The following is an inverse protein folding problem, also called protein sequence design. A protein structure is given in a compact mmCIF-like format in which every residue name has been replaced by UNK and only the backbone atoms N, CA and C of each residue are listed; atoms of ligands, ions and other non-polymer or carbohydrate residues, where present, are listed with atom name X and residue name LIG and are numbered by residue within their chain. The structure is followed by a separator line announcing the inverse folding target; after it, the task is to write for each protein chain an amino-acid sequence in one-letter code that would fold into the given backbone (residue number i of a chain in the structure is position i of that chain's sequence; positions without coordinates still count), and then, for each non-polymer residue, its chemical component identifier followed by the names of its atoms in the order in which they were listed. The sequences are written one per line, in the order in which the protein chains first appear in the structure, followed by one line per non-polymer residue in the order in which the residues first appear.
data_IF_424578864464
#
_entry.id   IF_424578864464
#
_cell.length_a   1.000
_cell.length_b   1.000
_cell.length_c   1.000
_cell.angle_alpha   90.00
_cell.angle_beta   90.00
_cell.angle_gamma   90.00
#
_symmetry.space_group_name_H-M   'P 1'
#
loop_
_entity.id
_entity.type
_entity.pdbx_description
1 polymer ?
#
# COMPACT_ATOMS: atom_id res chain seq x y z
N UNK A 1 -8.85 44.94 -107.96
CA UNK A 1 -9.47 43.85 -108.05
C UNK A 1 -9.59 43.18 -109.15
N UNK A 2 -9.86 43.19 -110.05
CA UNK A 2 -9.48 42.78 -111.89
C UNK A 2 -7.97 42.48 -112.14
N UNK A 3 -7.02 42.58 -111.50
CA UNK A 3 -5.81 42.14 -111.79
C UNK A 3 -5.08 41.11 -110.84
N UNK A 4 -5.71 41.19 -109.53
CA UNK A 4 -4.56 40.35 -108.66
C UNK A 4 -5.30 38.91 -108.77
N UNK A 5 -6.69 38.82 -108.65
CA UNK A 5 -7.17 37.31 -108.78
C UNK A 5 -6.71 36.99 -110.27
N UNK A 6 -6.17 37.21 -111.63
CA UNK A 6 -5.68 36.62 -112.58
C UNK A 6 -4.25 36.32 -112.24
N UNK A 7 -3.67 37.10 -111.26
CA UNK A 7 -2.47 36.50 -110.96
C UNK A 7 -2.30 35.36 -110.09
N UNK A 8 -3.14 35.21 -109.28
CA UNK A 8 -3.53 33.97 -107.96
C UNK A 8 -3.66 32.93 -108.91
N UNK A 9 -4.28 32.97 -109.70
CA UNK A 9 -4.82 31.59 -110.62
C UNK A 9 -3.99 31.01 -111.36
N UNK A 10 -3.15 32.13 -112.01
CA UNK A 10 -1.86 31.86 -112.87
C UNK A 10 -0.77 30.92 -112.08
N UNK A 11 -0.50 31.53 -110.69
CA UNK A 11 0.13 31.29 -109.96
C UNK A 11 -0.19 29.58 -108.76
N UNK A 12 -1.46 29.69 -109.20
CA UNK A 12 -2.19 28.58 -108.38
C UNK A 12 -1.99 27.13 -109.32
N UNK A 13 -1.96 27.96 -110.94
CA UNK A 13 -1.70 26.33 -111.51
C UNK A 13 -0.21 26.68 -112.06
N UNK A 14 0.67 27.33 -112.17
CA UNK A 14 1.96 26.56 -111.97
C UNK A 14 2.82 26.34 -110.90
N UNK A 15 1.91 26.94 -109.27
CA UNK A 15 2.20 25.70 -108.13
C UNK A 15 1.27 24.47 -107.88
N UNK A 16 0.32 24.26 -108.75
CA UNK A 16 -0.56 22.61 -109.16
C UNK A 16 0.21 21.85 -110.00
N UNK A 17 1.10 22.88 -111.08
CA UNK A 17 2.16 21.92 -111.74
C UNK A 17 3.19 21.23 -110.91
N UNK A 18 4.09 22.62 -110.49
CA UNK A 18 5.20 21.89 -109.41
C UNK A 18 4.46 20.79 -107.86
N UNK A 19 3.51 21.06 -108.07
CA UNK A 19 2.66 20.02 -106.85
C UNK A 19 2.86 18.67 -107.81
N UNK A 20 2.53 18.37 -109.00
CA UNK A 20 2.15 17.39 -109.65
C UNK A 20 3.48 16.78 -110.26
N UNK A 21 4.26 17.62 -110.71
CA UNK A 21 5.68 16.69 -110.77
C UNK A 21 6.57 16.63 -109.78
N UNK A 22 6.28 17.00 -108.35
CA UNK A 22 6.72 16.80 -107.02
C UNK A 22 6.13 15.65 -106.70
N UNK A 23 5.16 15.53 -106.65
CA UNK A 23 4.17 14.12 -106.57
C UNK A 23 4.81 13.04 -107.59
N UNK A 24 4.90 13.33 -108.70
CA UNK A 24 5.62 12.31 -109.47
C UNK A 24 7.18 11.82 -109.51
N UNK A 25 7.72 12.92 -108.66
CA UNK A 25 9.23 12.67 -108.51
C UNK A 25 9.43 11.69 -107.35
N UNK A 26 8.30 11.96 -105.81
CA UNK A 26 8.01 11.52 -104.97
C UNK A 26 7.77 9.66 -104.95
N UNK A 27 6.54 9.51 -106.19
CA UNK A 27 6.38 8.28 -106.28
C UNK A 27 7.44 7.57 -107.69
N UNK A 28 8.11 7.93 -108.17
CA UNK A 28 9.18 7.55 -108.49
C UNK A 28 10.28 6.75 -107.89
N UNK A 29 10.80 7.65 -106.47
CA UNK A 29 11.64 7.14 -105.40
C UNK A 29 11.29 6.25 -104.77
N UNK A 30 9.80 6.32 -104.10
CA UNK A 30 9.26 5.26 -103.46
C UNK A 30 9.19 3.60 -104.47
N UNK A 31 8.67 4.28 -105.66
CA UNK A 31 8.78 3.52 -106.30
C UNK A 31 10.12 2.38 -106.75
N UNK A 32 11.30 3.20 -106.52
CA UNK A 32 12.82 2.48 -106.55
C UNK A 32 13.67 1.83 -105.56
N UNK A 33 12.54 2.25 -104.31
CA UNK A 33 13.31 1.72 -103.11
C UNK A 33 12.49 0.45 -102.20
N UNK A 34 10.90 0.45 -103.00
CA UNK A 34 10.59 -0.37 -102.47
C UNK A 34 9.01 -0.09 -101.57
N UNK A 35 9.12 1.67 -101.16
CA UNK A 35 8.71 1.98 -100.50
C UNK A 35 7.05 2.17 -100.32
N UNK A 36 6.15 1.77 -99.69
CA UNK A 36 4.50 2.12 -100.11
C UNK A 36 4.13 3.83 -100.11
N UNK A 37 3.30 3.53 -101.27
CA UNK A 37 2.47 5.17 -101.70
C UNK A 37 2.33 5.80 -100.37
N UNK A 38 2.44 7.29 -100.14
CA UNK A 38 1.52 7.95 -99.18
C UNK A 38 2.65 7.70 -97.53
N UNK A 39 3.31 7.06 -97.50
CA UNK A 39 4.42 6.74 -96.31
C UNK A 39 4.71 8.29 -96.04
N UNK A 40 4.90 8.11 -94.89
CA UNK A 40 5.67 9.80 -94.29
C UNK A 40 6.65 10.11 -93.88
N UNK A 41 7.38 10.91 -95.27
CA UNK A 41 8.98 10.83 -95.22
C UNK A 41 9.42 11.18 -93.29
N UNK A 42 9.29 11.95 -92.71
CA UNK A 42 9.64 12.61 -91.14
C UNK A 42 9.33 11.29 -90.35
N UNK A 43 8.31 10.04 -91.07
CA UNK A 43 8.48 8.97 -89.97
C UNK A 43 9.38 8.24 -90.11
N UNK A 44 9.84 7.54 -91.45
CA UNK A 44 10.42 7.16 -91.93
C UNK A 44 12.56 7.31 -91.15
N UNK A 45 12.75 8.48 -91.51
CA UNK A 45 13.41 9.60 -90.64
C UNK A 45 14.07 8.67 -89.02
N UNK A 46 12.54 9.18 -88.46
CA UNK A 46 12.23 8.81 -87.32
C UNK A 46 12.75 7.32 -86.97
N UNK A 47 12.17 6.46 -87.89
CA UNK A 47 12.12 4.66 -87.28
C UNK A 47 13.79 4.60 -87.67
N UNK A 48 14.30 5.50 -88.81
CA UNK A 48 15.94 4.96 -89.09
C UNK A 48 16.76 5.28 -87.76
N UNK A 49 16.47 6.47 -87.47
CA UNK A 49 17.15 6.78 -86.52
C UNK A 49 17.32 6.13 -84.89
N UNK A 50 15.63 5.91 -84.47
CA UNK A 50 15.16 4.67 -83.61
C UNK A 50 16.08 3.44 -83.63
N UNK A 51 16.61 3.03 -84.79
CA UNK A 51 17.03 1.94 -85.36
C UNK A 51 18.19 1.65 -84.78
N UNK A 52 18.94 3.08 -85.62
CA UNK A 52 20.27 3.39 -85.46
C UNK A 52 20.95 3.30 -83.80
N UNK A 53 19.85 4.12 -82.84
CA UNK A 53 19.82 4.41 -81.06
C UNK A 53 19.51 2.46 -80.55
N UNK A 54 18.95 1.86 -81.53
CA UNK A 54 18.63 0.61 -80.73
C UNK A 54 20.11 -0.54 -81.27
N UNK A 55 20.81 -0.54 -82.28
CA UNK A 55 22.01 -1.11 -82.66
C UNK A 55 23.16 -0.98 -81.79
N UNK A 56 23.13 0.88 -81.67
CA UNK A 56 23.92 0.87 -80.64
C UNK A 56 24.00 0.53 -79.19
N UNK A 57 22.62 0.52 -78.65
CA UNK A 57 22.61 0.16 -77.31
C UNK A 57 22.60 -1.27 -77.10
N UNK A 58 22.50 -2.32 -78.31
CA UNK A 58 22.78 -3.84 -78.41
C UNK A 58 24.23 -3.84 -78.26
N UNK A 59 25.10 -3.30 -79.50
CA UNK A 59 26.18 -3.36 -79.25
C UNK A 59 27.08 -2.75 -78.14
N UNK A 60 26.36 -2.05 -76.92
CA UNK A 60 26.84 -1.36 -75.89
C UNK A 60 26.71 -2.56 -75.09
N UNK A 61 25.26 -3.03 -74.78
CA UNK A 61 25.31 -4.33 -73.89
C UNK A 61 25.69 -5.89 -74.38
N UNK A 62 25.94 -5.60 -75.65
CA UNK A 62 26.55 -6.92 -75.77
C UNK A 62 27.93 -6.98 -75.09
N UNK A 63 28.62 -5.95 -75.14
CA UNK A 63 30.75 -5.41 -74.85
C UNK A 63 30.30 -5.56 -73.86
N UNK A 64 29.25 -4.90 -72.89
CA UNK A 64 29.15 -4.88 -71.09
C UNK A 64 28.92 -6.31 -70.77
N UNK A 65 27.72 -7.18 -71.94
CA UNK A 65 27.69 -8.66 -70.82
C UNK A 65 28.90 -9.76 -71.06
N UNK A 66 30.08 -9.43 -72.16
CA UNK A 66 31.17 -10.08 -72.56
C UNK A 66 32.59 -9.61 -71.43
N UNK A 67 32.61 -8.45 -71.57
CA UNK A 67 33.57 -7.62 -70.33
C UNK A 67 33.23 -8.95 -68.82
N UNK A 68 32.07 -8.53 -68.66
CA UNK A 68 31.46 -9.12 -67.59
C UNK A 68 31.28 -10.59 -67.25
N UNK A 69 31.27 -11.18 -68.24
CA UNK A 69 31.68 -12.50 -68.24
C UNK A 69 33.31 -12.57 -67.99
N UNK A 70 33.91 -12.35 -68.93
CA UNK A 70 35.57 -12.33 -69.04
C UNK A 70 35.69 -11.69 -67.21
N UNK A 71 35.41 -10.53 -66.88
CA UNK A 71 35.82 -10.13 -65.94
C UNK A 71 35.42 -11.50 -64.35
N UNK A 72 34.45 -12.27 -65.01
CA UNK A 72 34.28 -13.16 -63.49
C UNK A 72 34.30 -14.69 -63.72
N UNK A 73 34.99 -14.79 -65.19
CA UNK A 73 35.61 -16.04 -65.47
C UNK A 73 33.96 -17.39 -65.94
N UNK A 74 33.14 -16.68 -66.35
CA UNK A 74 31.71 -17.52 -66.49
C UNK A 74 31.80 -18.30 -68.02
N UNK A 75 32.57 -19.41 -68.28
CA UNK A 75 32.70 -20.12 -69.25
C UNK A 75 31.93 -21.48 -69.58
N UNK A 76 31.66 -21.81 -68.00
CA UNK A 76 30.66 -22.95 -68.17
C UNK A 76 29.73 -22.75 -67.08
N UNK A 77 28.19 -23.66 -67.16
CA UNK A 77 27.92 -23.15 -65.75
C UNK A 77 28.19 -24.83 -64.57
N UNK A 78 28.66 -24.29 -63.55
CA UNK A 78 29.05 -25.59 -63.02
C UNK A 78 27.70 -26.49 -62.79
N UNK A 79 28.12 -27.46 -63.07
CA UNK A 79 27.67 -29.05 -63.13
C UNK A 79 27.80 -29.73 -61.41
N UNK A 80 27.69 -29.00 -59.97
CA UNK A 80 27.97 -29.86 -59.18
C UNK A 80 26.95 -30.58 -58.94
N UNK A 81 27.21 -31.88 -58.30
CA UNK A 81 26.35 -32.67 -57.73
C UNK A 81 26.26 -32.31 -57.08
N UNK A 82 24.74 -32.14 -56.91
CA UNK A 82 23.66 -31.82 -56.45
C UNK A 82 23.55 -32.88 -54.67
N UNK A 83 24.53 -32.77 -53.63
CA UNK A 83 25.00 -33.06 -51.97
C UNK A 83 23.30 -32.96 -51.64
N UNK A 84 23.03 -33.86 -51.02
CA UNK A 84 21.78 -34.16 -50.75
C UNK A 84 21.93 -33.25 -48.93
N UNK A 85 21.18 -32.06 -49.69
CA UNK A 85 21.07 -30.97 -48.33
C UNK A 85 19.47 -31.37 -47.43
N UNK A 86 18.94 -32.26 -47.78
CA UNK A 86 17.75 -33.01 -47.64
C UNK A 86 17.94 -32.99 -45.94
N UNK A 87 19.73 -33.83 -45.39
CA UNK A 87 19.91 -34.35 -44.81
C UNK A 87 20.09 -33.56 -43.13
N UNK A 88 20.91 -32.97 -44.18
CA UNK A 88 21.79 -31.45 -43.42
C UNK A 88 20.18 -30.01 -42.78
N UNK A 89 19.94 -30.12 -44.22
CA UNK A 89 17.84 -29.61 -43.24
C UNK A 89 17.48 -30.13 -42.14
N UNK A 90 17.21 -31.27 -42.50
CA UNK A 90 16.36 -32.16 -41.25
C UNK A 90 17.09 -31.79 -39.98
N UNK A 91 18.60 -32.20 -39.56
CA UNK A 91 19.45 -32.39 -38.62
C UNK A 91 19.17 -30.61 -38.46
N UNK A 92 19.45 -29.50 -39.15
CA UNK A 92 18.68 -28.40 -38.57
C UNK A 92 17.55 -28.17 -38.02
N UNK A 93 16.57 -28.96 -38.36
CA UNK A 93 14.86 -28.66 -37.58
C UNK A 93 15.18 -29.30 -36.97
N UNK A 94 15.73 -30.55 -36.78
CA UNK A 94 15.90 -30.80 -34.97
C UNK A 94 16.75 -30.23 -34.17
N UNK A 95 17.81 -29.93 -34.57
CA UNK A 95 18.74 -28.94 -33.60
C UNK A 95 17.66 -27.48 -32.74
N UNK A 96 17.21 -27.00 -33.76
CA UNK A 96 16.43 -25.57 -33.67
C UNK A 96 15.36 -26.01 -33.01
N UNK A 97 14.71 -27.56 -33.27
CA UNK A 97 13.31 -27.57 -32.17
C UNK A 97 14.06 -28.01 -31.05
N UNK A 98 14.83 -28.83 -30.39
CA UNK A 98 15.58 -28.54 -29.24
C UNK A 98 16.03 -27.59 -28.17
N UNK A 99 16.57 -26.62 -29.29
CA UNK A 99 17.10 -25.27 -28.61
C UNK A 99 16.13 -24.53 -28.22
N UNK A 100 14.97 -24.45 -28.76
CA UNK A 100 13.13 -24.11 -28.42
C UNK A 100 12.91 -24.90 -27.56
N UNK A 101 12.97 -25.90 -27.13
CA UNK A 101 12.82 -26.60 -26.02
C UNK A 101 13.31 -26.39 -24.73
N UNK A 102 14.81 -25.72 -24.76
CA UNK A 102 15.54 -25.48 -23.83
C UNK A 102 15.49 -24.38 -23.28
N UNK A 103 15.10 -23.36 -24.53
CA UNK A 103 15.15 -21.82 -24.29
C UNK A 103 13.50 -21.73 -23.48
N UNK A 104 12.33 -22.63 -23.27
CA UNK A 104 11.74 -22.62 -23.22
C UNK A 104 11.66 -23.18 -21.82
N UNK A 105 12.88 -24.26 -21.49
CA UNK A 105 12.97 -24.74 -19.96
C UNK A 105 13.98 -23.90 -18.81
N UNK A 106 14.56 -22.46 -19.79
CA UNK A 106 14.91 -21.60 -19.29
C UNK A 106 13.83 -20.82 -18.74
N UNK A 107 13.41 -20.39 -19.58
CA UNK A 107 12.32 -19.15 -19.34
C UNK A 107 11.33 -19.98 -18.19
N UNK A 108 11.21 -21.04 -18.00
CA UNK A 108 10.58 -21.83 -16.83
C UNK A 108 11.11 -21.70 -15.60
N UNK A 109 12.46 -21.70 -15.44
CA UNK A 109 13.13 -21.86 -14.50
C UNK A 109 13.01 -20.08 -14.16
N UNK A 110 13.49 -19.42 -14.81
CA UNK A 110 13.51 -17.82 -14.44
C UNK A 110 12.36 -17.89 -13.87
N UNK A 111 11.66 -17.59 -14.49
CA UNK A 111 9.81 -17.39 -13.55
C UNK A 111 10.03 -18.15 -12.11
N UNK A 112 10.39 -19.21 -12.54
CA UNK A 112 10.90 -19.76 -10.67
C UNK A 112 11.39 -19.18 -10.05
N UNK A 113 12.45 -18.78 -10.29
CA UNK A 113 13.44 -18.45 -9.42
C UNK A 113 12.88 -16.96 -9.25
N UNK A 114 12.52 -16.43 -10.05
CA UNK A 114 11.96 -15.00 -10.23
C UNK A 114 11.03 -14.60 -8.85
N UNK A 115 9.93 -15.77 -8.76
CA UNK A 115 8.85 -15.99 -7.95
C UNK A 115 9.29 -16.58 -6.76
N UNK A 116 10.49 -17.48 -6.45
CA UNK A 116 11.14 -18.19 -5.03
C UNK A 116 12.03 -16.24 -4.49
N UNK A 117 12.24 -15.75 -5.38
CA UNK A 117 13.09 -13.96 -4.83
C UNK A 117 11.88 -13.61 -4.28
N UNK A 118 10.48 -13.42 -4.56
CA UNK A 118 9.29 -12.51 -3.59
C UNK A 118 8.96 -13.39 -2.69
N UNK A 119 9.31 -14.54 -2.71
CA UNK A 119 8.88 -15.07 -1.50
C UNK A 119 9.89 -15.67 -0.60
N UNK A 120 11.29 -15.59 -0.40
CA UNK A 120 12.04 -15.10 0.17
C UNK A 120 11.79 -13.76 0.72
N UNK A 121 12.01 -12.76 0.07
CA UNK A 121 11.68 -11.31 0.45
C UNK A 121 10.18 -11.11 1.46
N UNK A 122 9.21 -11.75 1.32
CA UNK A 122 8.40 -11.61 1.84
C UNK A 122 8.15 -12.28 3.09
N UNK A 123 9.19 -13.94 3.17
CA UNK A 123 9.32 -14.27 4.44
C UNK A 123 10.42 -13.52 5.61
N UNK A 124 11.78 -12.98 4.91
CA UNK A 124 12.12 -11.76 5.64
C UNK A 124 11.51 -10.73 6.28
N UNK A 125 10.39 -10.06 5.42
CA UNK A 125 9.37 -8.86 6.04
C UNK A 125 8.31 -9.51 7.17
N UNK A 126 7.81 -10.74 6.79
CA UNK A 126 7.80 -11.49 8.29
C UNK A 126 7.76 -11.94 9.02
N UNK A 127 9.16 -12.21 9.29
CA UNK A 127 10.31 -12.64 10.64
C UNK A 127 10.45 -11.12 10.83
N UNK A 128 10.52 -10.03 10.22
CA UNK A 128 11.15 -8.95 10.93
C UNK A 128 9.99 -8.02 11.34
N UNK A 129 8.20 -8.34 11.08
CA UNK A 129 7.37 -7.43 12.14
C UNK A 129 7.23 -8.58 12.74
N UNK A 130 7.17 -10.01 12.85
CA UNK A 130 7.49 -11.23 13.94
C UNK A 130 8.32 -11.04 15.19
N UNK A 131 9.66 -10.32 14.91
CA UNK A 131 10.44 -10.06 16.02
C UNK A 131 9.95 -8.82 16.37
N UNK A 132 9.61 -7.73 15.70
CA UNK A 132 8.63 -6.35 16.58
C UNK A 132 7.33 -6.86 17.26
N UNK A 133 6.85 -7.42 17.23
CA UNK A 133 5.68 -8.04 17.96
C UNK A 133 6.16 -8.70 19.00
N UNK A 134 7.44 -9.41 18.92
CA UNK A 134 7.53 -10.24 20.50
C UNK A 134 7.94 -8.61 21.21
N UNK A 135 8.84 -8.10 20.80
CA UNK A 135 9.53 -7.17 21.70
C UNK A 135 8.90 -6.14 22.14
N UNK A 136 7.23 -5.50 21.46
CA UNK A 136 6.14 -5.06 21.86
C UNK A 136 4.99 -5.83 22.68
N UNK A 137 5.18 -7.28 22.75
CA UNK A 137 4.54 -8.19 23.73
C UNK A 137 5.14 -8.16 24.72
N UNK A 138 6.58 -8.25 24.77
CA UNK A 138 7.32 -8.77 26.22
C UNK A 138 7.24 -7.06 27.13
N UNK A 139 7.68 -6.11 26.09
CA UNK A 139 7.30 -4.60 27.05
C UNK A 139 5.81 -4.10 27.30
N UNK A 140 4.47 -5.24 27.34
CA UNK A 140 3.17 -4.70 27.85
C UNK A 140 3.39 -5.91 28.56
N UNK A 141 3.64 -7.18 28.38
CA UNK A 141 3.63 -7.95 29.90
C UNK A 141 4.85 -7.04 31.00
N UNK A 142 5.78 -6.75 30.92
CA UNK A 142 6.53 -6.40 31.46
C UNK A 142 6.09 -4.77 32.39
N UNK A 143 4.96 -4.16 31.38
CA UNK A 143 4.62 -3.21 31.72
C UNK A 143 3.44 -3.29 32.80
N UNK A 144 2.44 -4.42 32.91
CA UNK A 144 1.73 -5.32 33.40
C UNK A 144 1.92 -5.25 34.87
N UNK A 145 3.00 -6.38 34.90
CA UNK A 145 3.56 -6.85 36.38
C UNK A 145 4.37 -5.49 36.79
N UNK A 146 5.03 -4.59 36.09
CA UNK A 146 4.87 -3.00 37.40
C UNK A 146 3.55 -2.20 37.68
N UNK A 147 2.99 -2.24 36.50
CA UNK A 147 1.24 -1.83 37.46
C UNK A 147 0.52 -2.68 38.47
N UNK A 148 0.75 -3.84 38.22
CA UNK A 148 0.49 -4.60 39.15
C UNK A 148 1.25 -4.61 40.43
N UNK A 149 2.14 -4.49 40.29
CA UNK A 149 3.28 -4.48 41.66
C UNK A 149 3.20 -3.03 42.29
N UNK A 150 2.90 -2.14 41.31
CA UNK A 150 2.21 -0.87 42.01
C UNK A 150 0.91 -0.44 42.90
N UNK A 151 0.26 -1.44 42.04
CA UNK A 151 -0.95 -1.84 42.64
C UNK A 151 -1.37 -1.89 44.23
N UNK A 152 -0.46 -3.65 44.36
CA UNK A 152 -0.03 -3.85 45.30
C UNK A 152 0.51 -2.69 46.61
N UNK A 153 1.54 -2.29 45.99
CA UNK A 153 2.40 -1.37 46.99
C UNK A 153 1.62 -0.33 47.83
N UNK A 154 0.45 0.71 46.48
CA UNK A 154 -0.26 0.97 46.93
C UNK A 154 -1.91 0.85 48.55
N UNK A 155 -2.22 -0.51 47.94
CA UNK A 155 -2.72 -1.14 48.86
C UNK A 155 -2.01 -1.65 49.99
N UNK A 156 -1.29 -1.92 50.09
CA UNK A 156 -0.48 -2.29 51.09
C UNK A 156 0.11 -1.12 52.08
N UNK A 157 0.57 -0.17 51.75
CA UNK A 157 0.81 1.15 52.18
C UNK A 157 0.42 2.26 52.25
N UNK A 158 -0.97 2.48 51.63
CA UNK A 158 -1.90 3.24 52.19
C UNK A 158 -3.35 2.69 52.64
N UNK A 159 -4.09 1.66 51.92
CA UNK A 159 -5.42 1.37 52.35
C UNK A 159 -4.90 0.33 53.66
N UNK A 160 -4.33 -0.75 53.48
CA UNK A 160 -4.23 -1.92 54.56
C UNK A 160 -3.94 -0.74 56.37
N UNK A 161 -3.32 0.04 56.31
CA UNK A 161 -3.04 0.84 57.76
C UNK A 161 -4.74 1.53 57.96
N UNK A 162 -5.03 2.30 56.85
CA UNK A 162 -6.33 2.59 56.99
C UNK A 162 -7.38 1.75 57.17
N UNK A 163 -7.21 0.81 57.04
CA UNK A 163 -8.32 -0.37 57.60
C UNK A 163 -8.13 -0.97 58.60
N UNK A 164 -6.98 -1.13 58.62
CA UNK A 164 -6.64 -1.91 60.42
C UNK A 164 -6.84 -0.76 61.67
N UNK A 165 -7.16 0.52 61.15
CA UNK A 165 -7.11 1.22 62.27
C UNK A 165 -8.67 1.57 61.95
N UNK A 166 -9.49 1.56 60.66
CA UNK A 166 -10.78 1.30 61.00
C UNK A 166 -11.27 0.57 61.48
N UNK A 167 -10.90 -0.99 61.17
CA UNK A 167 -11.55 -2.25 61.81
C UNK A 167 -11.69 -1.94 63.64
N UNK A 168 -9.95 -1.44 63.99
CA UNK A 168 -10.07 -1.35 65.50
C UNK A 168 -10.67 -0.31 65.81
N UNK A 169 -11.50 0.75 65.51
CA UNK A 169 -12.12 1.78 66.09
C UNK A 169 -13.77 0.74 65.99
N UNK A 170 -14.36 0.24 65.06
CA UNK A 170 -15.56 -0.05 64.59
C UNK A 170 -15.13 -1.42 65.61
N UNK A 171 -14.70 -1.95 66.00
CA UNK A 171 -14.76 -3.36 66.98
C UNK A 171 -14.68 -2.94 68.36
N UNK A 172 -14.66 -1.54 68.77
CA UNK A 172 -14.32 -1.25 69.92
C UNK A 172 -16.12 -0.90 69.98
N UNK A 173 -16.72 -0.37 68.99
CA UNK A 173 -18.25 0.38 69.14
C UNK A 173 -18.97 -1.00 68.62
N UNK A 174 -18.23 -2.44 68.11
CA UNK A 174 -19.19 -3.05 67.64
C UNK A 174 -20.56 -3.63 68.93
N UNK A 175 -19.97 -3.31 69.94
CA UNK A 175 -20.40 -3.92 70.96
C UNK A 175 -22.30 -3.09 71.20
N UNK A 176 -22.34 -1.61 70.40
CA UNK A 176 -23.22 -0.73 70.17
C UNK A 176 -23.65 -1.44 68.86
N UNK A 177 -22.93 -1.42 68.08
CA UNK A 177 -23.49 -1.61 66.56
C UNK A 177 -24.63 -2.75 66.29
N UNK A 178 -24.38 -3.84 66.66
CA UNK A 178 -25.23 -5.00 66.83
C UNK A 178 -24.38 -5.65 65.46
N UNK A 179 -23.92 -5.10 64.78
CA UNK A 179 -23.75 -6.07 62.81
C UNK A 179 -21.51 -5.51 62.91
N UNK A 180 -21.27 -6.56 62.40
CA UNK A 180 -19.83 -6.48 62.23
C UNK A 180 -19.54 -5.58 61.05
N UNK A 181 -18.83 -4.76 61.46
CA UNK A 181 -18.47 -3.92 59.66
C UNK A 181 -16.81 -4.07 59.67
N UNK A 182 -16.73 -3.46 58.48
CA UNK A 182 -15.39 -3.78 57.82
C UNK A 182 -15.27 -2.70 56.50
N UNK A 183 -14.11 -2.78 56.09
CA UNK A 183 -13.58 -2.10 55.12
C UNK A 183 -12.80 -2.77 53.85
N UNK A 184 -13.43 -2.19 52.39
CA UNK A 184 -12.40 -2.92 51.12
C UNK A 184 -11.61 -2.07 50.62
N UNK A 185 -10.64 -2.49 50.05
CA UNK A 185 -9.64 -2.68 49.28
C UNK A 185 -9.91 -0.87 48.34
N UNK A 186 -11.38 -0.30 48.36
CA UNK A 186 -11.75 1.05 48.04
C UNK A 186 -12.56 2.01 48.67
N UNK A 187 -12.56 1.31 50.03
CA UNK A 187 -12.73 1.93 51.27
C UNK A 187 -14.56 2.27 51.06
N UNK A 188 -14.87 1.14 50.46
CA UNK A 188 -16.00 1.14 51.08
C UNK A 188 -16.38 0.23 52.18
N UNK A 189 -17.63 0.63 52.81
CA UNK A 189 -18.19 0.27 54.22
C UNK A 189 -18.50 -0.97 53.90
N UNK A 190 -18.81 -2.03 54.37
CA UNK A 190 -19.34 -3.12 54.10
C UNK A 190 -19.85 -3.63 55.77
N UNK A 191 -21.24 -4.35 56.36
CA UNK A 191 -21.42 -5.19 57.22
C UNK A 191 -21.60 -6.60 56.99
N UNK A 192 -21.40 -7.38 58.03
CA UNK A 192 -21.70 -8.75 57.76
C UNK A 192 -23.30 -8.87 58.73
N UNK A 193 -24.34 -9.13 58.42
CA UNK A 193 -25.74 -9.66 58.35
C UNK A 193 -25.96 -10.72 58.11
N UNK A 194 -26.26 -11.75 58.88
CA UNK A 194 -26.62 -13.05 58.81
C UNK A 194 -25.47 -13.86 57.61
N UNK A 195 -24.51 -13.74 58.05
CA UNK A 195 -22.89 -14.17 57.33
C UNK A 195 -22.45 -13.44 56.11
N UNK A 196 -23.59 -12.63 55.59
CA UNK A 196 -23.17 -11.96 54.35
C UNK A 196 -22.67 -10.39 54.40
N UNK A 197 -21.69 -10.25 53.79
CA UNK A 197 -21.61 -8.90 53.80
C UNK A 197 -22.59 -8.38 52.84
N UNK A 198 -23.02 -6.86 53.86
CA UNK A 198 -24.21 -5.98 52.53
C UNK A 198 -23.09 -4.67 52.92
N UNK A 199 -23.79 -3.71 51.88
CA UNK A 199 -24.24 -2.62 51.62
C UNK A 199 -24.01 -1.15 52.43
N UNK A 200 -23.17 -0.69 53.39
CA UNK A 200 -23.57 0.25 54.11
C UNK A 200 -24.96 1.24 54.42
N UNK A 201 -25.91 1.47 52.97
CA UNK A 201 -26.87 1.51 52.50
C UNK A 201 -28.58 0.95 53.06
N UNK A 202 -28.15 0.04 54.19
CA UNK A 202 -28.88 -0.52 55.04
C UNK A 202 -28.65 -0.58 56.66
N UNK A 203 -27.81 0.27 56.72
CA UNK A 203 -27.11 1.09 57.85
C UNK A 203 -28.07 2.60 58.12
N UNK A 204 -28.48 2.25 59.24
CA UNK A 204 -29.33 3.51 59.96
C UNK A 204 -28.49 4.66 60.08
N UNK A 205 -29.26 5.70 60.23
CA UNK A 205 -28.26 7.04 59.95
C UNK A 205 -27.22 7.38 60.95
N UNK A 206 -27.79 7.03 62.30
CA UNK A 206 -26.65 6.98 63.48
C UNK A 206 -25.84 5.70 63.31
N UNK A 207 -26.25 4.81 62.23
CA UNK A 207 -24.58 3.84 62.15
C UNK A 207 -23.80 4.57 61.16
N UNK A 208 -24.40 4.76 60.33
CA UNK A 208 -23.60 5.38 59.12
C UNK A 208 -22.47 6.50 59.44
N UNK A 209 -23.51 7.46 60.78
CA UNK A 209 -22.56 8.77 61.17
C UNK A 209 -21.20 8.02 61.66
N UNK A 210 -21.54 6.74 62.66
CA UNK A 210 -20.39 6.38 63.68
C UNK A 210 -18.97 6.15 62.66
N UNK A 211 -19.65 5.07 61.57
CA UNK A 211 -18.80 4.43 60.52
C UNK A 211 -17.98 5.49 60.05
N UNK A 212 -18.20 6.38 59.52
CA UNK A 212 -17.72 7.41 59.09
C UNK A 212 -16.67 8.42 59.73
N UNK A 213 -17.37 8.33 61.22
CA UNK A 213 -16.72 8.99 61.91
C UNK A 213 -15.01 8.13 62.26
N UNK A 214 -15.45 6.95 62.65
CA UNK A 214 -14.06 5.36 62.32
C UNK A 214 -13.41 5.88 61.56
N UNK A 215 -13.84 6.14 59.99
CA UNK A 215 -13.22 6.34 59.27
C UNK A 215 -12.50 7.65 58.72
N UNK A 216 -13.00 8.68 59.03
CA UNK A 216 -12.71 10.06 59.86
C UNK A 216 -10.85 9.69 60.82
N UNK A 217 -11.41 9.00 61.59
CA UNK A 217 -10.11 9.01 62.16
C UNK A 217 -8.72 7.85 62.07
N UNK A 218 -9.16 6.89 61.63
CA UNK A 218 -8.46 5.88 60.93
C UNK A 218 -7.79 6.61 59.63
N UNK A 219 -8.40 7.56 59.04
CA UNK A 219 -7.99 8.68 57.78
C UNK A 219 -6.45 9.26 58.29
N UNK A 220 -6.98 9.79 59.48
CA UNK A 220 -5.89 11.28 60.66
C UNK A 220 -5.32 10.21 61.42
N UNK A 221 -4.85 9.51 61.51
CA UNK A 221 -4.07 8.22 62.41
C UNK A 221 -2.96 8.39 61.03
N UNK A 222 -3.27 8.07 59.79
CA UNK A 222 -2.68 7.59 59.08
C UNK A 222 -2.10 8.77 58.22
N UNK A 223 -2.60 10.03 58.03
CA UNK A 223 -2.08 11.37 57.32
C UNK A 223 -0.52 11.94 57.66
N UNK A 224 -0.59 11.42 59.40
CA UNK A 224 0.39 12.72 59.62
C UNK A 224 1.39 11.75 60.18
N UNK A 225 1.75 11.03 59.85
CA UNK A 225 2.82 9.89 60.37
C UNK A 225 3.33 9.39 61.79
N UNK A 226 4.10 10.30 62.13
CA UNK A 226 4.01 9.99 63.28
C UNK A 226 3.74 10.97 64.29
N UNK A 227 2.83 12.31 63.58
CA UNK A 227 2.29 13.41 64.44
C UNK A 227 1.03 12.91 64.85
N UNK A 228 0.32 13.36 66.03
CA UNK A 228 -1.14 13.28 66.30
C UNK A 228 -1.44 14.68 66.34
N UNK A 229 -1.89 15.25 65.53
CA UNK A 229 -2.69 16.71 65.87
C UNK A 229 -3.77 16.56 66.53
N UNK A 230 -4.47 17.33 67.42
CA UNK A 230 -5.66 17.38 67.77
C UNK A 230 -7.00 17.44 67.08
N UNK A 231 -7.91 16.99 67.42
CA UNK A 231 -8.95 16.88 66.82
C UNK A 231 -10.39 17.88 67.19
N UNK A 232 -10.91 18.53 66.16
CA UNK A 232 -11.79 19.38 66.57
C UNK A 232 -13.40 18.32 66.24
N UNK A 233 -14.02 18.59 66.63
CA UNK A 233 -15.36 17.43 66.77
C UNK A 233 -16.93 18.85 67.02
N UNK A 234 -17.38 18.57 65.80
CA UNK A 234 -18.54 19.70 65.83
C UNK A 234 -20.01 18.82 65.75
N UNK A 235 -20.24 18.28 67.09
CA UNK A 235 -21.72 17.43 66.78
C UNK A 235 -21.74 16.30 66.15
N UNK A 236 -20.76 15.35 66.30
CA UNK A 236 -20.13 14.61 65.37
C UNK A 236 -21.61 13.20 65.41
N UNK A 237 -22.28 13.05 66.61
CA UNK A 237 -23.28 12.12 67.07
C UNK A 237 -24.72 12.87 67.44
N UNK A 238 -24.87 13.57 66.42
CA UNK A 238 -26.61 14.23 66.41
C UNK A 238 -27.30 13.38 65.98
N UNK A 239 -26.91 12.65 65.34
CA UNK A 239 -28.09 11.36 65.01
C UNK A 239 -28.59 9.95 65.89
N UNK A 240 -27.44 9.98 67.02
CA UNK A 240 -27.02 8.91 67.31
C UNK A 240 -28.35 8.96 68.68
N UNK A 241 -28.95 7.99 68.88
CA UNK A 241 -29.82 7.93 70.27
C UNK A 241 -28.99 8.20 71.21
N UNK A 242 -29.58 8.24 72.37
CA UNK A 242 -29.30 8.20 73.83
C UNK A 242 -28.54 6.56 73.96
N UNK A 243 -29.76 5.74 73.60
CA UNK A 243 -28.73 4.45 74.03
C UNK A 243 -27.51 4.29 73.52
N UNK A 244 -27.15 4.57 72.22
CA UNK A 244 -25.66 4.24 71.43
C UNK A 244 -24.64 5.79 72.00
N UNK A 245 -25.36 6.59 72.65
CA UNK A 245 -24.18 7.88 73.31
C UNK A 245 -23.34 7.51 74.09
N UNK A 246 -23.55 6.54 74.85
CA UNK A 246 -22.59 5.79 75.87
C UNK A 246 -21.69 5.41 75.39
N UNK A 247 -21.66 4.40 74.29
CA UNK A 247 -20.47 4.01 73.86
C UNK A 247 -19.77 5.19 72.27
N UNK A 248 -20.57 5.73 72.41
CA UNK A 248 -20.31 7.05 71.57
C UNK A 248 -18.87 7.71 72.42
N UNK A 249 -19.27 7.95 73.72
CA UNK A 249 -18.22 8.28 74.84
C UNK A 249 -17.04 7.57 74.62
N UNK A 250 -17.30 6.27 75.01
CA UNK A 250 -16.51 5.46 75.22
C UNK A 250 -15.31 5.25 74.35
N UNK A 251 -15.80 5.46 73.07
CA UNK A 251 -14.71 5.69 71.80
C UNK A 251 -13.65 6.96 71.78
N UNK A 252 -14.66 8.31 72.01
CA UNK A 252 -13.97 9.42 72.18
C UNK A 252 -13.24 9.55 73.24
N UNK A 253 -13.36 8.20 74.85
CA UNK A 253 -11.98 8.22 75.63
C UNK A 253 -10.87 7.55 75.44
N UNK A 254 -11.56 6.56 74.62
CA UNK A 254 -9.85 5.82 74.12
C UNK A 254 -8.98 6.89 73.03
N UNK A 255 -10.16 7.48 72.14
CA UNK A 255 -9.20 8.58 70.85
C UNK A 255 -8.69 9.22 71.77
N UNK A 256 -9.11 9.88 73.13
CA UNK A 256 -8.75 11.00 73.87
C UNK A 256 -7.51 10.35 74.68
N UNK A 257 -7.39 8.63 74.77
CA UNK A 257 -6.04 8.63 75.55
C UNK A 257 -4.81 9.01 74.54
N UNK A 258 -4.88 9.14 73.20
CA UNK A 258 -3.66 9.10 72.31
C UNK A 258 -3.77 10.71 71.96
N UNK A 259 -4.58 11.38 71.78
CA UNK A 259 -4.65 12.70 71.15
C UNK A 259 -5.23 13.60 71.72
N UNK A 260 -5.35 14.62 72.07
CA UNK A 260 -6.38 15.61 72.21
C UNK A 260 -7.84 16.14 71.42
N UNK A 261 -8.81 16.26 72.04
CA UNK A 261 -10.21 16.34 71.59
C UNK A 261 -11.19 17.43 71.59
N UNK A 262 -10.78 18.34 71.00
CA UNK A 262 -12.11 19.56 71.27
C UNK A 262 -13.26 19.03 70.96
N UNK A 263 -14.73 18.46 71.83
CA UNK A 263 -15.57 18.43 71.41
C UNK A 263 -16.71 19.35 71.32
N UNK A 264 -17.17 20.07 70.67
CA UNK A 264 -18.60 20.69 70.65
C UNK A 264 -19.68 20.22 70.93
N UNK A 265 -20.35 20.16 71.79
CA UNK A 265 -21.78 19.42 71.86
C UNK A 265 -23.12 20.83 71.82
N UNK A 266 -24.02 20.86 71.10
CA UNK A 266 -25.08 21.98 71.41
C UNK A 266 -26.18 21.31 72.42
N UNK A 267 -26.18 20.62 73.09
CA UNK A 267 -27.70 19.59 74.03
C UNK A 267 -26.69 18.60 75.44
N UNK A 268 -27.17 19.02 76.64
CA UNK A 268 -26.92 18.08 77.53
C UNK A 268 -26.60 17.07 76.94
N UNK A 269 -27.34 16.63 76.36
CA UNK A 269 -27.73 14.39 76.28
C UNK A 269 -26.81 14.48 75.59
N UNK A 270 -25.50 15.02 74.90
CA UNK A 270 -24.28 14.77 73.94
C UNK A 270 -23.11 14.75 74.83
N UNK A 271 -23.24 15.37 76.14
CA UNK A 271 -22.59 15.87 76.69
C UNK A 271 -21.62 14.43 77.01
N UNK A 272 -19.90 14.38 76.39
CA UNK A 272 -19.10 13.00 76.62
C UNK A 272 -19.07 12.99 78.16
N UNK A 273 -19.25 12.23 78.83
CA UNK A 273 -18.89 12.09 80.44
C UNK A 273 -18.04 11.25 80.45
#
# INVERSE_FOLDING_TARGET
MRNERASAEKNAGKLAEKERAAKAGLSAVYGKYGIPEGTDPEKLQRDRFSADGSEREIASAKKEAEEFIAKNGLTERPMGEAKDISVLESRREELATEVSRADGEISDIEDRVSELGKRRAELEEAEARYAEYVRKYDAAIKAKELLEQAEQNILDRYVRPVKDRFDHYITVLEGTFGEKASMDGDFRIRFESEGLMRSDMHLSAGQRAVCSLCFRLAMTDNMFGKEKPFVIMDDPFVELDNKHMASAAKALGLLAADRQIIYLCCHDSRKAK
#
